data_IF_314528848318
#
_entry.id   IF_314528848318
#
_cell.length_a   1.000
_cell.length_b   1.000
_cell.length_c   1.000
_cell.angle_alpha   90.00
_cell.angle_beta   90.00
_cell.angle_gamma   90.00
#
_symmetry.space_group_name_H-M   'P 1'
#
loop_
_entity.id
_entity.type
_entity.pdbx_description
1 polymer ?
#
# COMPACT_ATOMS: atom_id res chain seq x y z
N UNK A 1 -9.41 10.14 6.45
CA UNK A 1 -9.26 9.28 5.23
C UNK A 1 -8.41 8.26 5.51
N UNK A 2 -8.60 7.61 4.81
CA UNK A 2 -7.42 6.60 4.99
C UNK A 2 -6.20 7.03 3.73
N UNK A 3 -5.05 6.92 4.22
CA UNK A 3 -4.35 7.03 3.18
C UNK A 3 -2.70 6.02 3.14
N UNK A 4 -2.28 5.92 2.06
CA UNK A 4 -1.12 4.73 1.40
C UNK A 4 0.45 5.40 2.02
N UNK A 5 0.42 5.90 2.63
CA UNK A 5 1.78 6.82 2.43
C UNK A 5 2.91 6.16 3.24
N UNK A 6 2.55 5.44 4.41
CA UNK A 6 3.31 3.87 4.53
C UNK A 6 4.02 3.16 3.77
N UNK A 7 2.99 2.74 2.99
CA UNK A 7 3.05 2.04 2.55
C UNK A 7 4.35 2.29 1.34
N UNK A 8 4.49 3.26 0.94
CA UNK A 8 5.88 3.84 0.19
C UNK A 8 7.20 3.91 0.87
N UNK A 9 6.69 4.33 2.32
CA UNK A 9 7.99 4.18 3.09
C UNK A 9 8.52 3.15 3.40
N UNK A 10 7.73 1.98 3.42
CA UNK A 10 7.79 0.76 3.49
C UNK A 10 8.95 -0.04 2.65
N UNK A 11 8.42 0.43 1.57
CA UNK A 11 8.58 0.17 0.17
C UNK A 11 10.43 0.48 0.23
N UNK A 12 10.26 1.82 0.47
CA UNK A 12 11.43 2.40 0.20
C UNK A 12 13.00 1.75 1.12
N UNK A 13 12.56 1.83 2.40
CA UNK A 13 13.11 0.92 3.31
C UNK A 13 13.24 -0.51 3.38
N UNK A 14 12.22 -1.27 2.57
CA UNK A 14 12.38 -2.67 2.41
C UNK A 14 13.61 -2.96 0.64
N UNK A 15 14.01 -1.93 0.51
CA UNK A 15 14.40 -1.60 -1.08
C UNK A 15 13.28 -2.42 -2.37
N UNK A 16 12.06 -2.82 -1.62
CA UNK A 16 11.05 -3.37 -3.21
C UNK A 16 10.42 -2.28 -3.93
N UNK A 17 10.17 -1.97 -5.15
CA UNK A 17 10.08 -1.54 -5.89
C UNK A 17 8.42 -1.62 -6.40
N UNK A 18 7.57 -0.56 -6.97
CA UNK A 18 6.69 -1.13 -7.82
C UNK A 18 6.34 -2.30 -8.63
N UNK A 19 7.79 -1.81 -9.90
CA UNK A 19 7.70 -3.35 -10.51
C UNK A 19 8.00 -4.53 -9.59
N UNK A 20 8.40 -4.64 -9.13
CA UNK A 20 8.68 -6.24 -8.17
C UNK A 20 7.40 -6.59 -7.62
N UNK A 21 6.37 -5.58 -6.67
CA UNK A 21 5.30 -5.92 -6.73
C UNK A 21 4.00 -5.93 -7.95
N UNK A 22 4.04 -5.81 -9.09
CA UNK A 22 3.53 -6.11 -10.03
C UNK A 22 4.24 -7.80 -10.35
N UNK A 23 5.35 -7.50 -10.41
CA UNK A 23 5.75 -8.72 -11.09
C UNK A 23 6.31 -10.22 -10.02
N UNK A 24 5.99 -9.94 -8.87
CA UNK A 24 5.83 -11.14 -8.09
C UNK A 24 4.89 -11.24 -7.27
N UNK A 25 4.16 -10.27 -6.77
CA UNK A 25 2.70 -9.92 -6.16
C UNK A 25 1.08 -9.76 -7.13
N UNK A 26 1.87 -9.88 -8.13
CA UNK A 26 0.26 -10.15 -8.76
C UNK A 26 -0.48 -8.51 -8.75
N UNK A 27 0.55 -7.32 -8.67
CA UNK A 27 -0.59 -6.38 -7.82
C UNK A 27 -0.35 -5.76 -8.89
N UNK A 28 -1.30 -5.22 -9.53
CA UNK A 28 -1.24 -4.42 -11.63
C UNK A 28 -1.39 -3.04 -11.05
N UNK A 29 -1.06 -3.07 -11.92
CA UNK A 29 -0.79 -1.11 -12.23
C UNK A 29 -1.81 -0.61 -11.82
N UNK A 30 -3.04 -0.57 -12.11
CA UNK A 30 -4.48 -0.29 -12.02
C UNK A 30 -4.58 0.28 -10.33
N UNK A 31 -4.08 -0.72 -10.06
CA UNK A 31 -4.21 -0.84 -8.34
C UNK A 31 -2.97 0.20 -7.64
N UNK A 32 -1.83 0.06 -7.83
CA UNK A 32 -0.63 0.77 -7.83
C UNK A 32 -1.31 2.28 -8.05
N UNK A 33 -2.08 2.67 -9.20
CA UNK A 33 -2.24 3.99 -9.34
C UNK A 33 -3.56 4.22 -8.23
N UNK A 34 -4.35 3.20 -7.45
CA UNK A 34 -5.10 3.62 -7.29
C UNK A 34 -4.70 3.89 -5.60
N UNK A 35 -3.67 3.07 -5.23
CA UNK A 35 -2.87 3.17 -3.53
C UNK A 35 -2.00 4.52 -3.70
N UNK A 36 -2.00 5.16 -5.02
CA UNK A 36 -0.75 6.57 -5.33
C UNK A 36 -2.23 7.69 -4.80
N UNK A 37 -3.57 7.04 -5.04
CA UNK A 37 -4.34 8.53 -5.37
C UNK A 37 -4.91 8.04 -3.91
N UNK A 38 -5.00 7.15 -2.79
CA UNK A 38 -5.30 7.08 -1.70
C UNK A 38 -6.93 6.29 -2.19
N UNK A 39 -7.20 6.12 -2.86
CA UNK A 39 -8.59 5.24 -3.62
C UNK A 39 -8.43 4.22 -2.23
N UNK A 40 -9.93 3.68 -2.86
CA UNK A 40 -10.39 2.08 -2.21
C UNK A 40 -9.66 0.99 -2.86
N UNK A 41 -8.95 0.42 -1.44
CA UNK A 41 -8.42 -1.08 -1.99
C UNK A 41 -9.69 -1.92 -1.12
N UNK A 42 -9.22 -3.16 -1.80
CA UNK A 42 -9.89 -4.68 -1.14
C UNK A 42 -9.01 -5.06 0.22
N UNK A 43 -9.72 -5.51 0.71
CA UNK A 43 -9.00 -5.80 1.50
C UNK A 43 -7.91 -7.14 1.36
N UNK A 44 -8.36 -8.23 0.43
CA UNK A 44 -7.49 -8.72 -0.46
C UNK A 44 -6.47 -8.81 -0.79
N UNK A 45 -6.51 -7.39 -1.28
CA UNK A 45 -5.48 -6.76 -1.96
C UNK A 45 -4.16 -6.44 -0.57
N UNK A 46 -4.83 -5.57 0.77
CA UNK A 46 -4.06 -5.61 1.97
C UNK A 46 -3.09 -6.57 2.16
N UNK A 47 -4.30 -7.96 1.96
CA UNK A 47 -3.44 -9.21 2.48
C UNK A 47 -2.17 -9.49 1.63
N UNK A 48 -2.36 -9.25 0.73
CA UNK A 48 -1.56 -9.70 -0.69
C UNK A 48 -0.07 -8.95 -0.63
N UNK A 49 -0.31 -7.12 -0.15
CA UNK A 49 0.62 -6.43 0.33
C UNK A 49 1.32 -7.02 1.61
N UNK A 50 0.99 -7.13 2.69
CA UNK A 50 1.24 -7.65 3.69
C UNK A 50 1.98 -8.74 3.70
N UNK A 51 1.82 -9.83 2.74
CA UNK A 51 1.99 -11.07 2.81
C UNK A 51 3.56 -10.60 1.94
N UNK A 52 3.40 -10.16 1.16
CA UNK A 52 4.67 -9.43 -0.04
C UNK A 52 5.59 -8.73 1.05
N UNK A 53 5.82 -8.15 1.73
CA UNK A 53 6.47 -7.30 2.16
C UNK A 53 6.56 -7.49 3.80
N UNK A 54 5.99 -8.64 4.05
CA UNK A 54 6.54 -8.95 5.41
C UNK A 54 6.11 -7.97 6.68
N UNK A 55 5.20 -7.35 6.84
CA UNK A 55 4.37 -6.07 7.34
C UNK A 55 3.07 -6.41 7.86
N UNK A 56 3.17 -5.68 8.92
CA UNK A 56 1.58 -5.26 9.29
C UNK A 56 0.75 -4.34 8.44
N UNK A 57 -0.58 -3.98 8.83
CA UNK A 57 -1.33 -3.50 8.08
C UNK A 57 -1.22 -1.86 8.80
N UNK A 58 -0.69 -1.69 9.68
CA UNK A 58 -0.16 -0.70 10.07
C UNK A 58 0.71 0.36 9.15
N UNK A 59 2.03 -0.38 8.68
CA UNK A 59 2.98 -0.09 8.06
C UNK A 59 2.73 -0.07 6.31
N UNK A 60 1.73 -0.19 6.33
CA UNK A 60 0.76 0.05 5.35
C UNK A 60 0.00 0.87 4.45
N UNK A 61 -1.33 1.35 5.66
CA UNK A 61 -1.78 2.73 5.54
C UNK A 61 -2.28 3.00 7.49
N UNK A 62 -3.40 4.40 6.56
CA UNK A 62 -3.10 4.68 8.48
C UNK A 62 -4.87 5.82 7.86
N UNK A 63 -5.40 5.66 8.94
CA UNK A 63 -6.32 6.65 9.05
C UNK A 63 -5.81 8.44 9.28
N UNK A 64 -6.34 9.11 8.64
CA UNK A 64 -6.02 10.55 9.33
C UNK A 64 -7.20 11.10 9.30
N UNK A 65 -7.38 11.80 10.16
CA UNK A 65 -8.64 12.48 10.45
C UNK A 65 -9.07 14.16 9.87
N UNK A 66 -9.41 13.92 8.81
CA UNK A 66 -9.56 15.45 7.56
C UNK A 66 -10.29 16.53 8.01
N UNK A 67 -11.28 16.17 9.14
CA UNK A 67 -12.13 16.82 9.79
C UNK A 67 -11.29 18.01 11.14
N UNK A 68 -10.42 17.64 11.36
CA UNK A 68 -9.20 18.00 12.52
C UNK A 68 -9.41 19.72 11.98
N UNK A 69 -10.16 20.69 12.37
CA UNK A 69 -9.84 21.85 12.35
C UNK A 69 -9.47 22.63 13.46
#
# INVERSE_FOLDING_TARGET
MIVFDRLWQTMKHKNISTYQLRERCGIDSKTIRRLRANDNIETKTLNKLCTALHCGIDEIMEFVDDTAE
#
